data_IF_347865800264
#
_entry.id   IF_347865800264
#
_cell.length_a   1.000
_cell.length_b   1.000
_cell.length_c   1.000
_cell.angle_alpha   90.00
_cell.angle_beta   90.00
_cell.angle_gamma   90.00
#
_symmetry.space_group_name_H-M   'P 1'
#
loop_
_entity.id
_entity.type
_entity.pdbx_description
1 polymer ?
#
# COMPACT_ATOMS: atom_id res chain seq x y z
N UNK A 1 17.26 -10.06 6.12
CA UNK A 1 16.20 -10.06 7.62
C UNK A 1 15.35 -10.62 8.08
N UNK A 2 14.50 -10.98 7.28
CA UNK A 2 13.12 -12.16 7.72
C UNK A 2 13.58 -13.61 8.22
N UNK A 3 14.44 -14.19 7.56
CA UNK A 3 14.82 -15.32 8.05
C UNK A 3 15.83 -15.23 9.22
N UNK A 4 16.58 -14.54 9.53
CA UNK A 4 17.66 -14.02 10.45
C UNK A 4 16.66 -13.93 11.63
N UNK A 5 15.50 -12.93 11.28
CA UNK A 5 14.59 -12.98 12.58
C UNK A 5 14.03 -14.15 13.22
N UNK A 6 13.29 -14.65 12.14
CA UNK A 6 13.11 -16.20 12.61
C UNK A 6 13.49 -17.09 12.80
N UNK A 7 15.29 -17.02 12.81
CA UNK A 7 16.01 -18.48 13.09
C UNK A 7 16.19 -17.84 14.67
N UNK A 8 16.80 -16.63 14.96
CA UNK A 8 16.47 -15.84 16.47
C UNK A 8 15.58 -16.02 17.00
N UNK A 9 14.00 -16.18 16.04
CA UNK A 9 12.49 -16.05 17.25
C UNK A 9 13.24 -14.55 18.13
N UNK A 10 13.50 -13.67 17.17
CA UNK A 10 12.85 -12.24 17.59
C UNK A 10 11.72 -11.46 17.02
N UNK A 11 11.04 -10.58 17.13
CA UNK A 11 9.85 -9.84 16.68
C UNK A 11 10.78 -9.00 15.76
N UNK A 12 9.78 -9.12 14.57
CA UNK A 12 10.08 -7.83 13.45
C UNK A 12 9.04 -7.32 12.66
N UNK A 13 8.75 -6.23 12.98
CA UNK A 13 8.34 -5.59 12.20
C UNK A 13 8.08 -4.81 11.36
N UNK A 14 7.32 -4.64 10.30
CA UNK A 14 7.59 -3.76 9.12
C UNK A 14 6.36 -2.41 9.76
N UNK A 15 6.48 -1.19 10.12
CA UNK A 15 6.13 -0.24 10.34
C UNK A 15 4.68 0.37 9.23
N UNK A 16 3.78 -0.33 8.66
CA UNK A 16 3.24 -0.01 7.58
C UNK A 16 1.86 0.09 8.02
N UNK A 17 1.31 1.47 8.45
CA UNK A 17 0.15 1.60 8.94
C UNK A 17 -1.08 1.15 8.58
N UNK A 18 -1.10 1.14 7.13
CA UNK A 18 -1.96 0.63 6.56
C UNK A 18 -3.06 -0.94 7.14
N UNK A 19 -2.32 -1.88 7.08
CA UNK A 19 -2.29 -3.04 7.99
C UNK A 19 -3.12 -3.21 9.15
N UNK A 20 -2.35 -2.00 10.28
CA UNK A 20 -2.78 -2.43 11.72
C UNK A 20 -4.59 -1.54 12.40
N UNK A 21 -5.01 -0.74 10.63
CA UNK A 21 -6.52 0.50 11.05
C UNK A 21 -7.31 -0.59 11.06
N UNK A 22 -8.25 -0.57 12.01
CA UNK A 22 -9.30 -0.76 12.17
C UNK A 22 -10.80 -0.49 10.70
N UNK A 23 -10.15 0.82 10.59
CA UNK A 23 -11.02 0.72 8.57
C UNK A 23 -10.29 -0.38 7.79
N UNK A 24 -9.26 -0.72 8.31
CA UNK A 24 -8.61 -1.47 7.47
C UNK A 24 -9.08 -3.02 7.13
N UNK A 25 -9.52 -3.22 8.61
CA UNK A 25 -10.02 -4.73 9.00
C UNK A 25 -11.39 -4.72 8.66
N UNK A 26 -12.46 -3.87 8.39
CA UNK A 26 -13.62 -3.18 7.99
C UNK A 26 -13.44 -3.90 6.57
N UNK A 27 -12.79 -2.96 5.76
CA UNK A 27 -12.89 -2.86 4.51
C UNK A 27 -12.83 -5.20 4.51
N UNK A 28 -11.64 -5.58 4.68
CA UNK A 28 -11.37 -7.42 4.83
C UNK A 28 -13.14 -7.65 5.07
N UNK A 29 -13.83 -7.28 6.30
CA UNK A 29 -15.10 -8.02 6.23
C UNK A 29 -16.37 -7.52 5.33
N UNK A 30 -16.03 -6.51 4.29
CA UNK A 30 -16.80 -6.33 3.51
C UNK A 30 -16.77 -7.11 2.10
N UNK A 31 -15.54 -7.53 1.91
CA UNK A 31 -15.21 -8.09 1.10
C UNK A 31 -15.78 -8.99 0.49
N UNK A 32 -16.51 -10.04 1.23
CA UNK A 32 -17.89 -11.10 0.79
C UNK A 32 -18.74 -10.13 0.43
N UNK A 33 -19.33 -9.47 0.70
CA UNK A 33 -20.65 -8.70 0.60
C UNK A 33 -20.31 -7.90 -0.81
N UNK A 34 -19.72 -7.88 -1.94
CA UNK A 34 -19.33 -7.57 -2.54
C UNK A 34 -19.72 -8.12 -4.05
N UNK A 35 -19.42 -9.17 -3.66
CA UNK A 35 -19.57 -10.75 -4.40
C UNK A 35 -18.20 -10.56 -5.05
N UNK A 36 -17.80 -11.05 -6.27
CA UNK A 36 -16.70 -11.43 -7.17
C UNK A 36 -16.37 -10.33 -7.50
N UNK A 37 -14.87 -10.11 -6.51
CA UNK A 37 -14.10 -8.55 -7.08
C UNK A 37 -13.51 -8.63 -8.57
N UNK A 38 -13.46 -7.60 -9.24
CA UNK A 38 -13.59 -7.60 -10.81
C UNK A 38 -12.41 -6.21 -11.03
N UNK A 39 -12.14 -5.53 -10.22
CA UNK A 39 -11.25 -4.20 -10.21
C UNK A 39 -11.10 -3.64 -9.05
N UNK A 40 -9.56 -3.28 -8.99
CA UNK A 40 -9.92 -2.32 -7.61
C UNK A 40 -8.55 -1.53 -8.37
N UNK A 41 -8.77 -0.31 -7.59
CA UNK A 41 -8.37 1.19 -7.95
C UNK A 41 -7.83 1.46 -6.67
N UNK A 42 -6.67 1.95 -6.66
CA UNK A 42 -6.04 2.87 -5.77
C UNK A 42 -5.05 4.20 -6.14
N UNK A 43 -5.70 5.50 -5.69
CA UNK A 43 -4.46 6.63 -6.02
C UNK A 43 -4.22 7.33 -4.83
N UNK A 44 -2.94 7.66 -5.09
CA UNK A 44 -1.95 8.37 -3.77
C UNK A 44 -1.30 9.01 -4.55
N UNK A 45 -2.06 10.27 -4.81
CA UNK A 45 -0.82 11.42 -6.04
C UNK A 45 -0.74 12.46 -4.88
N UNK A 46 0.16 13.06 -4.40
CA UNK A 46 0.16 14.51 -3.55
C UNK A 46 1.83 14.83 -3.97
N UNK A 47 1.44 16.07 -4.42
CA UNK A 47 2.58 17.11 -4.66
C UNK A 47 3.46 17.04 -3.72
N UNK A 48 4.34 16.54 -3.80
CA UNK A 48 5.78 16.81 -2.89
C UNK A 48 6.33 18.07 -2.60
N UNK A 49 6.58 18.48 -1.10
CA UNK A 49 6.85 20.13 -1.00
C UNK A 49 8.61 20.12 -1.33
N UNK A 50 9.16 18.80 -1.53
CA UNK A 50 10.29 18.13 -2.40
C UNK A 50 10.45 18.53 -3.34
N UNK A 51 9.53 18.58 -4.67
CA UNK A 51 9.32 18.57 -6.04
C UNK A 51 10.29 19.84 -6.42
N UNK A 52 9.67 20.54 -6.05
CA UNK A 52 10.21 22.27 -6.62
C UNK A 52 11.98 22.20 -6.28
N UNK A 53 12.74 21.99 -5.06
CA UNK A 53 13.89 21.36 -4.60
C UNK A 53 14.71 20.44 -5.90
N UNK A 54 13.86 19.56 -5.68
CA UNK A 54 14.45 18.42 -6.49
C UNK A 54 14.40 18.90 -8.23
N UNK A 55 13.66 19.49 -8.77
CA UNK A 55 13.65 20.31 -9.91
C UNK A 55 14.65 21.45 -10.27
N UNK A 56 15.24 22.10 -9.07
CA UNK A 56 16.61 22.67 -9.07
C UNK A 56 17.63 21.88 -8.96
N UNK A 57 17.41 21.06 -8.62
CA UNK A 57 18.77 20.06 -8.95
C UNK A 57 19.36 19.31 -7.11
N UNK A 58 18.14 19.81 -5.86
CA UNK A 58 18.55 19.35 -4.69
C UNK A 58 17.60 18.38 -4.53
N UNK A 59 18.35 17.04 -4.73
CA UNK A 59 18.08 15.78 -4.50
C UNK A 59 17.55 15.65 -3.01
N UNK A 60 16.69 15.38 -2.77
CA UNK A 60 16.58 15.05 -1.33
C UNK A 60 16.07 13.66 -1.33
N UNK A 61 16.26 12.50 -0.22
CA UNK A 61 16.41 11.41 -0.58
C UNK A 61 15.02 10.55 -0.82
N UNK A 62 13.89 11.58 -0.52
CA UNK A 62 12.90 10.78 -1.32
C UNK A 62 12.78 10.36 -2.77
N UNK A 63 13.39 11.26 -3.50
CA UNK A 63 13.49 11.55 -4.73
C UNK A 63 15.22 11.18 -5.45
N UNK A 64 15.70 10.47 -4.34
CA UNK A 64 17.39 9.70 -4.88
C UNK A 64 16.99 8.48 -4.75
N UNK A 65 17.59 8.19 -6.11
CA UNK A 65 17.74 6.62 -6.09
C UNK A 65 18.69 5.81 -5.57
N UNK A 66 19.78 6.39 -4.60
CA UNK A 66 20.59 5.82 -3.92
C UNK A 66 19.83 5.64 -2.52
N UNK A 67 19.13 6.18 -1.85
CA UNK A 67 18.06 6.03 -0.93
C UNK A 67 16.85 5.05 -0.90
N UNK A 68 16.90 5.17 -2.24
CA UNK A 68 15.40 4.40 -3.04
C UNK A 68 14.32 4.84 -2.48
N UNK A 69 14.63 6.11 -3.37
CA UNK A 69 13.14 7.47 -3.48
C UNK A 69 12.39 7.19 -4.45
N UNK A 70 11.47 7.71 -4.84
CA UNK A 70 10.65 7.52 -6.09
C UNK A 70 9.10 7.87 -5.60
N UNK A 71 8.41 8.12 -6.37
CA UNK A 71 6.60 7.63 -6.34
C UNK A 71 6.18 6.59 -6.29
N UNK A 72 6.94 5.17 -6.66
CA UNK A 72 6.30 4.06 -6.08
C UNK A 72 6.92 3.94 -4.99
N UNK A 73 8.30 3.96 -4.57
CA UNK A 73 8.70 3.12 -3.35
C UNK A 73 8.35 4.55 -2.05
N UNK A 74 7.71 5.59 -2.37
CA UNK A 74 7.34 6.42 -0.85
C UNK A 74 5.91 6.48 -1.19
N UNK A 75 4.96 6.48 -1.74
CA UNK A 75 4.10 6.89 -1.62
C UNK A 75 3.26 5.04 -2.65
N UNK A 76 3.60 4.63 -3.68
CA UNK A 76 3.25 3.53 -4.59
C UNK A 76 3.07 2.00 -2.86
N UNK A 77 4.15 2.29 -1.94
CA UNK A 77 4.42 1.32 -1.01
C UNK A 77 3.11 0.74 -0.52
N UNK A 78 2.23 2.33 0.01
CA UNK A 78 0.97 2.31 0.74
C UNK A 78 -0.11 1.58 -0.02
N UNK A 79 -0.32 2.07 -1.71
CA UNK A 79 -1.40 1.19 -2.34
C UNK A 79 -1.34 -0.17 -2.51
N UNK A 80 0.39 -1.00 -2.38
CA UNK A 80 0.80 -2.33 -3.39
C UNK A 80 0.62 -2.97 -1.70
N UNK A 81 0.91 -2.64 -0.64
CA UNK A 81 0.53 -2.82 0.91
C UNK A 81 -1.08 -2.88 1.03
N UNK A 82 -1.75 -2.01 0.71
CA UNK A 82 -3.43 -2.12 0.64
C UNK A 82 -3.87 -3.28 -0.19
N UNK A 83 -3.53 -3.51 -1.26
CA UNK A 83 -4.12 -4.56 -2.20
C UNK A 83 -3.34 -5.72 -1.81
N UNK A 84 -2.16 -5.86 -1.72
CA UNK A 84 -1.39 -7.26 -1.24
C UNK A 84 -1.92 -7.78 -0.39
N UNK A 85 -2.09 -6.84 1.32
CA UNK A 85 -2.38 -7.21 2.31
C UNK A 85 -3.91 -8.08 2.47
N UNK A 86 -4.85 -7.67 1.42
CA UNK A 86 -6.18 -8.16 1.04
C UNK A 86 -6.01 -9.16 -0.03
N UNK A 87 -5.56 -9.18 -0.58
CA UNK A 87 -5.63 -10.43 -1.76
C UNK A 87 -4.66 -11.27 -1.96
N UNK A 88 -3.13 -10.70 -1.63
CA UNK A 88 -2.03 -11.76 -1.47
C UNK A 88 -1.68 -11.00 -2.57
N UNK A 89 -0.39 -11.64 -3.43
CA UNK A 89 0.49 -11.55 -4.25
C UNK A 89 0.19 -11.65 -5.62
N UNK A 90 -0.04 -10.85 -6.18
CA UNK A 90 -0.59 -10.88 -7.84
C UNK A 90 0.58 -11.74 -8.79
N UNK A 91 -0.35 -12.07 -9.38
CA UNK A 91 0.50 -13.19 -10.71
C UNK A 91 1.38 -12.74 -11.52
N UNK A 92 1.12 -11.09 -11.97
CA UNK A 92 2.02 -10.03 -12.59
C UNK A 92 1.68 -8.59 -12.30
N UNK A 93 3.06 -8.36 -12.33
CA UNK A 93 3.19 -6.32 -11.87
C UNK A 93 3.59 -6.05 -12.92
N UNK A 94 2.99 -5.26 -13.46
CA UNK A 94 4.01 -3.88 -14.21
C UNK A 94 3.82 -2.49 -14.14
N UNK A 95 5.02 -1.66 -13.92
CA UNK A 95 5.01 -0.52 -14.07
C UNK A 95 5.24 0.37 -14.51
N UNK A 96 4.65 1.73 -15.31
CA UNK A 96 5.15 2.90 -16.09
C UNK A 96 4.93 4.25 -15.82
N UNK A 97 6.65 4.46 -15.59
CA UNK A 97 6.67 5.49 -14.93
C UNK A 97 6.96 6.83 -15.60
N UNK A 98 6.62 7.79 -15.29
CA UNK A 98 7.16 9.23 -15.58
C UNK A 98 8.53 9.16 -15.01
N UNK A 99 9.82 9.58 -15.87
CA UNK A 99 11.15 9.48 -14.91
C UNK A 99 12.08 10.82 -15.15
N UNK A 100 12.33 11.29 -13.90
CA UNK A 100 12.90 12.30 -14.34
C UNK A 100 14.00 12.17 -12.88
N UNK A 101 15.39 12.18 -13.92
CA UNK A 101 16.81 12.43 -13.36
C UNK A 101 16.91 11.03 -12.95
N UNK A 102 16.59 10.09 -13.24
CA UNK A 102 16.94 8.58 -13.22
C UNK A 102 16.07 8.10 -12.15
N UNK A 103 14.97 8.68 -11.42
CA UNK A 103 13.75 8.33 -10.22
C UNK A 103 12.38 8.56 -11.10
N UNK A 104 11.18 7.72 -10.37
CA UNK A 104 9.80 7.91 -11.17
C UNK A 104 9.38 9.25 -10.21
N UNK A 105 8.82 10.20 -10.92
CA UNK A 105 7.95 11.48 -9.90
C UNK A 105 6.57 11.11 -9.66
N UNK A 106 5.89 10.39 -11.22
CA UNK A 106 4.85 9.71 -10.96
C UNK A 106 4.90 8.40 -11.79
N UNK A 107 3.57 7.66 -11.43
CA UNK A 107 3.05 6.33 -12.38
C UNK A 107 2.13 5.83 -11.77
N UNK A 108 2.06 4.76 -12.86
CA UNK A 108 0.78 3.76 -12.72
C UNK A 108 0.98 2.12 -12.86
N UNK A 109 1.30 1.43 -11.49
CA UNK A 109 0.79 0.25 -11.83
C UNK A 109 0.02 -0.54 -12.04
N UNK A 110 0.21 -1.75 -12.91
CA UNK A 110 -0.95 -2.72 -12.99
C UNK A 110 -0.26 -3.84 -12.54
N UNK A 111 -1.73 -4.61 -11.91
CA UNK A 111 -1.50 -5.59 -10.71
C UNK A 111 -2.57 -6.54 -11.27
N UNK A 112 -2.33 -7.92 -12.40
CA UNK A 112 -2.72 -8.58 -12.06
C UNK A 112 -3.10 -10.12 -11.27
N UNK A 113 -4.56 -10.32 -11.16
CA UNK A 113 -4.79 -11.38 -10.46
C UNK A 113 -5.49 -12.92 -11.22
N UNK A 114 -6.17 -13.54 -10.63
CA UNK A 114 -6.30 -14.57 -11.42
C UNK A 114 -7.98 -14.29 -12.17
N UNK A 115 -9.11 -13.70 -11.08
CA UNK A 115 -9.95 -13.28 -11.35
C UNK A 115 -10.41 -11.59 -11.75
N UNK A 116 -9.53 -10.98 -11.05
CA UNK A 116 -9.42 -9.86 -11.16
C UNK A 116 -8.17 -8.46 -11.76
N UNK A 117 -8.27 -7.34 -11.86
CA UNK A 117 -7.42 -6.57 -12.24
C UNK A 117 -7.30 -5.16 -11.22
N UNK A 118 -6.06 -4.73 -10.74
CA UNK A 118 -6.00 -3.82 -10.17
C UNK A 118 -4.64 -2.85 -10.43
N UNK A 119 -4.83 -1.52 -10.06
CA UNK A 119 -4.22 -0.48 -10.76
C UNK A 119 -3.79 -0.11 -9.61
N UNK A 120 -2.59 0.61 -9.15
CA UNK A 120 -2.08 1.93 -8.25
C UNK A 120 -1.43 2.88 -9.01
N UNK A 121 -2.29 3.86 -8.61
CA UNK A 121 -1.55 5.15 -9.21
C UNK A 121 -0.50 5.64 -7.71
N UNK A 122 0.73 6.36 -8.18
CA UNK A 122 1.62 7.26 -7.21
C UNK A 122 2.37 8.36 -7.97
N UNK A 123 1.84 9.23 -7.29
CA UNK A 123 2.34 10.92 -7.66
C UNK A 123 3.24 11.53 -6.57
N UNK A 124 4.25 11.56 -7.30
CA UNK A 124 4.74 12.94 -6.11
C UNK A 124 4.98 14.58 -6.81
N UNK A 125 4.93 14.66 -8.09
CA UNK A 125 5.07 15.71 -9.20
C UNK A 125 3.77 16.46 -9.27
N UNK A 126 2.40 15.81 -8.85
CA UNK A 126 0.99 16.16 -9.26
C UNK A 126 0.25 15.68 -7.90
N UNK A 127 -0.70 16.58 -7.72
CA UNK A 127 -2.15 15.91 -6.98
C UNK A 127 -3.24 15.55 -7.15
N UNK A 128 -3.93 14.72 -6.89
CA UNK A 128 -5.30 14.03 -6.72
C UNK A 128 -5.78 13.53 -5.70
N UNK A 129 -7.46 13.95 -5.45
CA UNK A 129 -7.84 13.46 -4.06
C UNK A 129 -7.66 11.79 -4.47
N UNK A 130 -7.02 11.35 -3.04
CA UNK A 130 -6.47 9.72 -2.67
C UNK A 130 -8.47 9.36 -3.44
N UNK A 131 -8.05 7.83 -3.78
CA UNK A 131 -9.51 7.41 -3.93
C UNK A 131 -8.73 6.10 -4.24
N UNK A 132 -9.58 5.22 -3.31
CA UNK A 132 -9.48 3.78 -3.27
C UNK A 132 -10.79 3.05 -3.37
N UNK A 133 -10.85 2.24 -4.80
CA UNK A 133 -12.02 1.55 -4.72
C UNK A 133 -11.91 0.29 -5.21
N UNK A 134 -13.02 -0.99 -4.42
CA UNK A 134 -12.92 -2.59 -5.10
C UNK A 134 -14.40 -2.63 -5.60
N UNK A 135 -14.05 -3.03 -6.52
CA UNK A 135 -15.52 -3.14 -7.53
C UNK A 135 -16.22 -4.84 -7.52
N UNK A 136 -17.11 -5.11 -7.21
CA UNK A 136 -17.11 -6.39 -7.17
C UNK A 136 -18.87 -6.51 -8.06
N UNK A 137 -19.17 -8.19 -8.32
CA UNK A 137 -20.80 -8.23 -8.86
C UNK A 137 -21.72 -7.91 -7.95
N UNK A 138 -21.58 -7.13 -6.73
CA UNK A 138 -22.77 -7.32 -5.71
C UNK A 138 -22.53 -5.61 -5.48
N UNK A 139 -21.48 -4.87 -5.16
CA UNK A 139 -21.57 -3.42 -5.17
C UNK A 139 -20.05 -3.34 -4.87
N UNK A 140 -19.45 -2.22 -4.62
CA UNK A 140 -18.11 -1.96 -4.51
C UNK A 140 -17.85 -1.45 -2.75
N UNK A 141 -16.71 -1.21 -2.73
CA UNK A 141 -16.11 -0.44 -1.34
C UNK A 141 -15.43 1.12 -1.56
N UNK A 142 -16.03 1.83 -1.07
CA UNK A 142 -14.92 2.87 -1.28
C UNK A 142 -14.48 3.66 -0.35
N UNK A 143 -13.11 4.47 -0.50
CA UNK A 143 -12.54 4.87 0.73
C UNK A 143 -12.05 6.20 -0.16
N UNK A 144 -12.17 7.46 0.73
CA UNK A 144 -11.46 8.67 0.08
C UNK A 144 -10.22 9.04 0.79
N UNK A 145 -9.71 8.30 0.98
CA UNK A 145 -8.49 8.95 2.54
C UNK A 145 -7.28 8.30 1.70
N UNK A 146 -5.93 8.17 2.00
CA UNK A 146 -4.74 7.87 1.79
C UNK A 146 -5.32 6.10 2.33
N UNK A 147 -3.94 4.82 1.99
CA UNK A 147 -4.42 4.26 2.85
C UNK A 147 -3.82 4.07 3.91
N UNK A 148 -2.78 4.78 4.29
CA UNK A 148 -2.22 4.78 5.39
C UNK A 148 -2.53 5.78 6.86
N UNK A 149 -3.71 6.49 6.27
CA UNK A 149 -5.26 7.07 7.01
C UNK A 149 -6.39 6.07 7.16
N UNK A 150 -6.79 5.78 6.09
CA UNK A 150 -8.08 4.68 6.20
C UNK A 150 -8.94 5.64 7.08
N UNK A 151 -9.24 6.84 6.64
CA UNK A 151 -10.26 7.83 7.42
C UNK A 151 -11.77 7.31 7.87
N UNK A 152 -12.29 7.08 6.47
CA UNK A 152 -13.53 6.00 6.64
C UNK A 152 -14.06 4.89 5.38
N UNK A 153 -14.89 4.26 5.40
CA UNK A 153 -15.37 3.71 4.47
C UNK A 153 -16.54 3.45 4.11
N UNK A 154 -16.88 3.19 2.98
CA UNK A 154 -18.51 3.09 2.63
C UNK A 154 -18.67 1.84 1.72
N UNK A 155 -19.53 1.27 1.94
CA UNK A 155 -19.92 0.38 1.13
C UNK A 155 -21.00 0.78 0.24
N UNK A 156 -21.01 0.68 -0.95
CA UNK A 156 -21.95 0.50 -1.92
C UNK A 156 -22.70 -0.50 -2.52
N UNK A 157 -23.89 -1.39 -2.33
CA UNK A 157 -24.59 -2.20 -2.40
C UNK A 157 -25.22 -2.10 -4.14
N UNK A 158 -24.94 -2.83 -5.09
CA UNK A 158 -25.51 -2.65 -6.15
C UNK A 158 -27.68 -2.07 -5.84
N UNK A 159 -27.78 -2.86 -5.04
CA UNK A 159 -29.15 -2.09 -4.65
C UNK A 159 -29.65 -2.32 -3.27
N UNK A 160 -29.89 -1.50 -2.47
CA UNK A 160 -30.35 -1.34 -1.19
C UNK A 160 -29.31 0.29 -1.21
N UNK A 161 -29.05 0.45 0.41
CA UNK A 161 -28.77 1.58 1.02
C UNK A 161 -26.86 1.36 1.29
N UNK A 162 -26.28 2.92 0.95
CA UNK A 162 -25.29 2.55 1.55
C UNK A 162 -24.64 2.93 2.69
N UNK A 163 -23.49 2.27 3.15
CA UNK A 163 -23.27 2.28 4.53
C UNK A 163 -21.64 2.85 5.17
N UNK A 164 -21.83 3.64 5.89
CA UNK A 164 -20.29 3.87 5.90
C UNK A 164 -19.95 4.00 7.94
N UNK A 165 -18.46 3.50 7.64
CA UNK A 165 -17.93 3.12 8.77
C UNK A 165 -17.08 3.72 8.57
N UNK A 166 -16.31 4.45 10.27
CA UNK A 166 -15.07 5.21 10.67
C UNK A 166 -14.87 4.60 12.23
N UNK A 167 -14.29 3.54 12.28
CA UNK A 167 -14.22 2.67 13.13
C UNK A 167 -11.99 2.99 13.97
N UNK A 168 -11.66 4.45 13.64
CA UNK A 168 -10.50 4.58 13.97
C UNK A 168 -10.64 5.42 15.43
N UNK A 169 -11.51 6.09 15.61
CA UNK A 169 -11.36 6.65 16.96
C UNK A 169 -11.07 8.05 17.30
N UNK A 170 -10.29 8.73 15.69
CA UNK A 170 -9.91 10.38 16.26
C UNK A 170 -8.43 9.62 16.63
N UNK A 171 -8.20 8.67 17.12
CA UNK A 171 -6.79 8.01 17.66
C UNK A 171 -5.93 8.50 16.60
N UNK A 172 -4.42 8.99 16.61
CA UNK A 172 -3.23 9.42 16.08
C UNK A 172 -3.10 7.69 15.06
N UNK A 173 -2.91 7.94 13.40
CA UNK A 173 -2.98 6.30 13.26
C UNK A 173 -1.95 5.54 13.12
N UNK A 174 -0.71 5.92 13.80
CA UNK A 174 0.28 4.99 14.50
C UNK A 174 -0.27 4.05 15.46
N UNK A 175 -1.15 5.02 16.45
CA UNK A 175 -1.58 4.42 17.60
C UNK A 175 -1.97 2.12 17.11
N UNK A 176 -2.64 2.24 16.25
CA UNK A 176 -3.08 1.01 16.08
C UNK A 176 -2.12 -0.36 15.80
N UNK A 177 -0.85 0.50 15.02
CA UNK A 177 0.09 -0.62 14.65
C UNK A 177 0.83 -0.15 16.64
N UNK A 178 1.34 0.46 16.74
CA UNK A 178 2.01 0.47 18.00
C UNK A 178 1.59 -0.94 19.35
N UNK A 179 0.36 -0.66 19.25
CA UNK A 179 -0.58 -1.17 20.39
C UNK A 179 -0.82 -2.81 19.62
N UNK A 180 -1.01 -2.91 18.46
CA UNK A 180 -0.56 -4.33 17.98
C UNK A 180 1.04 -4.87 18.01
N UNK A 181 2.06 -4.45 18.04
CA UNK A 181 3.02 -4.93 18.15
C UNK A 181 3.50 -5.61 20.17
N UNK A 182 2.95 -4.02 20.40
CA UNK A 182 3.32 -4.46 21.75
C UNK A 182 2.25 -5.80 22.15
N UNK A 183 0.84 -6.13 22.08
CA UNK A 183 0.03 -6.98 22.32
C UNK A 183 0.83 -8.57 21.85
N UNK A 184 1.35 -8.00 20.93
CA UNK A 184 2.31 -9.30 20.09
C UNK A 184 3.56 -9.78 21.03
N UNK A 185 4.29 -8.40 21.45
CA UNK A 185 5.40 -8.92 21.78
C UNK A 185 5.03 -9.78 23.37
N UNK A 186 4.14 -9.21 24.32
CA UNK A 186 3.73 -9.79 25.59
C UNK A 186 3.03 -10.92 25.35
N UNK A 187 1.96 -11.04 24.44
CA UNK A 187 1.42 -12.52 24.61
C UNK A 187 2.71 -13.36 23.88
N UNK A 188 3.59 -12.84 22.96
CA UNK A 188 4.50 -13.89 22.79
C UNK A 188 3.83 -14.68 21.28
N UNK A 189 3.06 -13.81 20.63
CA UNK A 189 2.19 -13.80 19.58
C UNK A 189 3.49 -14.12 18.23
N UNK A 190 4.09 -15.04 18.03
CA UNK A 190 4.85 -15.39 16.79
C UNK A 190 4.44 -15.21 15.84
N UNK A 191 3.06 -15.88 15.66
CA UNK A 191 2.52 -16.41 14.33
C UNK A 191 2.16 -14.66 13.42
N UNK A 192 1.55 -14.06 14.42
CA UNK A 192 1.05 -12.44 14.09
C UNK A 192 2.35 -11.82 13.31
N UNK A 193 3.16 -11.73 13.93
CA UNK A 193 4.82 -11.07 13.31
C UNK A 193 5.10 -11.89 12.20
N UNK A 194 5.11 -13.56 12.15
CA UNK A 194 5.57 -14.23 10.92
C UNK A 194 4.73 -13.80 9.93
N UNK A 195 3.15 -13.77 10.02
CA UNK A 195 2.26 -13.38 9.09
C UNK A 195 2.47 -11.89 8.19
N UNK A 196 2.46 -11.10 9.25
CA UNK A 196 3.06 -9.44 8.99
C UNK A 196 3.90 -9.61 7.73
N UNK A 197 5.03 -10.72 8.38
CA UNK A 197 6.42 -10.54 7.44
C UNK A 197 6.21 -11.25 6.57
N UNK A 198 5.18 -12.14 6.07
CA UNK A 198 4.94 -12.60 4.75
C UNK A 198 4.49 -11.84 4.04
N UNK A 199 3.64 -10.86 4.33
CA UNK A 199 3.08 -9.90 4.07
C UNK A 199 4.12 -8.36 3.32
N UNK A 200 4.87 -7.85 4.57
CA UNK A 200 5.84 -7.54 3.89
C UNK A 200 7.25 -7.70 2.72
N UNK A 201 7.17 -9.27 3.28
CA UNK A 201 8.37 -9.77 1.61
C UNK A 201 7.26 -10.12 0.34
N UNK A 202 5.91 -9.82 0.28
CA UNK A 202 5.51 -10.19 -0.65
C UNK A 202 5.23 -8.33 -1.63
N UNK A 203 5.16 -7.64 -0.85
CA UNK A 203 4.84 -6.02 -1.07
C UNK A 203 6.38 -5.64 -1.73
N UNK A 204 7.24 -6.12 -0.96
CA UNK A 204 9.20 -5.93 -1.57
C UNK A 204 9.29 -6.51 -3.07
N UNK A 205 8.36 -7.68 -2.75
CA UNK A 205 9.04 -8.67 -4.48
C UNK A 205 7.70 -7.98 -5.19
N UNK A 206 6.50 -7.44 -5.66
CA UNK A 206 6.08 -6.40 -6.15
C UNK A 206 6.44 -5.43 -6.65
N UNK A 207 6.82 -4.64 -5.54
CA UNK A 207 7.49 -3.34 -5.64
C UNK A 207 8.94 -3.53 -6.41
N UNK A 208 9.75 -4.14 -6.18
CA UNK A 208 11.06 -4.86 -6.94
C UNK A 208 10.70 -5.58 -8.11
N UNK A 209 9.79 -6.21 -8.58
CA UNK A 209 9.09 -6.24 -10.03
C UNK A 209 8.61 -5.38 -10.63
N UNK A 210 7.59 -4.08 -10.30
CA UNK A 210 7.18 -3.47 -10.96
C UNK A 210 8.46 -2.36 -10.46
N UNK A 211 9.50 -1.48 -10.20
CA UNK A 211 10.40 -0.53 -10.53
C UNK A 211 11.39 -1.56 -11.55
N UNK A 212 11.61 -2.60 -11.41
CA UNK A 212 12.61 -3.49 -12.61
C UNK A 212 11.99 -3.29 -14.00
N UNK A 213 10.11 -3.67 -14.46
CA UNK A 213 9.97 -3.22 -15.84
C UNK A 213 9.90 -1.91 -15.84
N UNK A 214 9.91 -1.14 -15.07
CA UNK A 214 10.15 0.38 -15.31
C UNK A 214 11.56 1.01 -15.98
N UNK A 215 12.47 -0.18 -15.74
CA UNK A 215 13.62 0.02 -16.33
C UNK A 215 14.71 1.27 -14.50
N UNK A 216 13.65 1.26 -13.37
CA UNK A 216 14.57 1.65 -12.56
C UNK A 216 15.25 1.09 -11.48
N UNK A 217 16.23 1.25 -11.44
CA UNK A 217 17.38 0.44 -10.63
C UNK A 217 18.18 1.32 -9.50
N UNK A 218 18.95 0.36 -8.60
CA UNK A 218 18.87 1.04 -7.48
C UNK A 218 20.23 0.56 -6.97
N UNK A 219 21.41 0.90 -6.33
CA UNK A 219 22.66 0.69 -6.25
C UNK A 219 22.56 -0.93 -5.42
N UNK A 220 21.79 -1.38 -4.58
CA UNK A 220 21.45 -2.65 -4.28
C UNK A 220 21.64 -3.87 -5.33
N UNK A 221 20.66 -3.53 -6.38
CA UNK A 221 20.48 -4.48 -7.58
C UNK A 221 21.54 -5.44 -8.51
N UNK A 222 22.90 -5.04 -7.41
CA UNK A 222 24.17 -5.45 -8.07
C UNK A 222 23.66 -7.45 -8.80
#
# INVERSE_FOLDING_TARGET
LVNLARHKKVFLFEAITTQYLENYAKIRELLPRIGTVKLVQCNFSQYSSRYDAFCAGDVQPAFDPACAGGALMDLGVYNVSYIVGLFGEPNQAKYTANIERGIDTSGILTMEYNSFKAVSMAAKDCGAPARYVIQGTKGYILQKSTANWCGGVTFHPNQGKEEHFNLNGGRPRQAAEFHAFARAIEGGDQELCSRMLDTSVAVSRVLTVARRSAGIKFPCDK
#
